data_IF_584019149727
#
_entry.id   IF_584019149727
#
_cell.length_a   1.000
_cell.length_b   1.000
_cell.length_c   1.000
_cell.angle_alpha   90.00
_cell.angle_beta   90.00
_cell.angle_gamma   90.00
#
_symmetry.space_group_name_H-M   'P 1'
#
loop_
_entity.id
_entity.type
_entity.pdbx_description
1 polymer ?
#
# COMPACT_ATOMS: atom_id res chain seq x y z
N UNK A 1 12.40 -11.87 -11.18
CA UNK A 1 13.50 -11.60 -9.93
C UNK A 1 11.89 -13.03 -8.98
N UNK A 2 12.23 -13.91 -8.18
CA UNK A 2 11.41 -14.24 -7.74
C UNK A 2 11.08 -13.80 -5.90
N UNK A 3 10.07 -14.09 -5.49
CA UNK A 3 9.35 -13.27 -3.86
C UNK A 3 9.36 -14.99 -2.93
N UNK A 4 10.15 -14.98 -2.14
CA UNK A 4 10.00 -15.32 -1.06
C UNK A 4 9.46 -14.65 0.20
N UNK A 5 8.02 -15.80 0.73
CA UNK A 5 7.51 -14.94 1.85
C UNK A 5 7.38 -15.71 3.15
N UNK A 6 8.22 -15.55 4.16
CA UNK A 6 8.36 -15.66 5.77
C UNK A 6 6.70 -15.77 6.25
N UNK A 7 6.88 -16.08 7.63
CA UNK A 7 5.56 -15.26 8.55
C UNK A 7 5.60 -13.65 8.57
N UNK A 8 6.96 -13.37 8.62
CA UNK A 8 6.87 -11.87 8.88
C UNK A 8 7.68 -11.00 7.86
N UNK A 9 8.56 -11.67 6.48
CA UNK A 9 9.42 -10.95 6.07
C UNK A 9 9.27 -11.65 4.77
N UNK A 10 9.81 -10.65 4.25
CA UNK A 10 9.89 -11.04 2.16
C UNK A 10 11.09 -10.79 1.99
N UNK A 11 11.48 -11.82 1.00
CA UNK A 11 12.76 -11.90 0.44
C UNK A 11 12.92 -11.86 -1.07
N UNK A 12 14.34 -11.30 -1.86
CA UNK A 12 14.31 -11.75 -3.70
C UNK A 12 15.08 -13.13 -3.46
N UNK A 13 15.61 -13.66 -2.51
CA UNK A 13 16.68 -14.73 -3.00
C UNK A 13 16.26 -15.62 -1.90
N UNK A 14 16.90 -17.15 -2.02
CA UNK A 14 16.68 -18.13 -1.64
C UNK A 14 17.22 -18.16 0.38
N UNK A 15 18.44 -17.86 -0.11
CA UNK A 15 19.69 -17.40 0.90
C UNK A 15 18.74 -16.69 2.30
N UNK A 16 18.65 -15.54 1.85
CA UNK A 16 18.21 -14.56 2.46
C UNK A 16 16.73 -14.88 3.31
N UNK A 17 15.62 -15.54 2.48
CA UNK A 17 14.65 -16.20 2.75
C UNK A 17 14.94 -17.18 4.18
N UNK A 18 15.50 -18.00 4.16
CA UNK A 18 16.59 -18.78 5.23
C UNK A 18 16.54 -18.19 6.17
N UNK A 19 17.37 -17.20 5.77
CA UNK A 19 18.28 -16.31 7.54
C UNK A 19 16.84 -15.24 7.77
N UNK A 20 16.10 -15.25 7.53
CA UNK A 20 14.90 -14.48 7.68
C UNK A 20 13.55 -15.51 8.59
N UNK A 21 13.57 -16.60 7.86
CA UNK A 21 12.93 -17.86 8.40
C UNK A 21 13.43 -18.06 9.46
N UNK A 22 14.34 -18.53 9.85
CA UNK A 22 15.56 -18.58 11.01
C UNK A 22 15.22 -17.05 12.19
N UNK A 23 14.97 -16.08 12.07
CA UNK A 23 14.36 -14.74 12.72
C UNK A 23 12.92 -15.04 13.53
N UNK A 24 11.87 -15.53 12.37
CA UNK A 24 10.56 -15.33 12.46
C UNK A 24 9.95 -16.45 13.08
N UNK A 25 10.66 -17.79 13.00
CA UNK A 25 10.81 -19.12 13.26
C UNK A 25 9.68 -19.83 12.18
N UNK A 26 9.62 -19.43 10.73
CA UNK A 26 9.55 -20.16 9.84
C UNK A 26 9.92 -21.59 9.47
N UNK A 27 9.07 -22.51 9.73
CA UNK A 27 9.73 -23.86 8.82
C UNK A 27 10.17 -23.57 7.64
N UNK A 28 11.11 -24.23 7.08
CA UNK A 28 11.68 -24.19 5.89
C UNK A 28 10.33 -24.61 4.53
N UNK A 29 9.75 -25.47 5.18
CA UNK A 29 8.88 -26.09 3.94
C UNK A 29 7.33 -25.41 4.02
N UNK A 30 7.04 -24.19 5.16
CA UNK A 30 6.47 -23.49 4.91
C UNK A 30 6.69 -21.68 4.51
N UNK A 31 8.24 -21.17 4.16
CA UNK A 31 8.87 -20.44 2.95
C UNK A 31 7.67 -20.74 1.99
N UNK A 32 7.05 -19.65 1.40
CA UNK A 32 6.56 -19.69 0.24
C UNK A 32 7.04 -19.21 -0.97
N UNK A 33 7.12 -19.35 -1.55
CA UNK A 33 8.01 -18.95 -2.90
C UNK A 33 7.76 -19.12 -4.37
N UNK A 34 6.83 -17.76 -5.00
CA UNK A 34 6.82 -17.18 -6.29
C UNK A 34 7.87 -16.75 -7.01
N UNK A 35 7.95 -17.43 -8.13
CA UNK A 35 9.27 -17.25 -9.34
C UNK A 35 8.82 -16.37 -10.25
N UNK A 36 7.51 -16.23 -10.88
CA UNK A 36 6.28 -15.38 -11.67
C UNK A 36 6.26 -13.98 -11.05
N UNK A 37 6.41 -13.47 -9.59
CA UNK A 37 6.54 -12.15 -9.09
C UNK A 37 7.31 -11.58 -9.15
N UNK A 38 6.97 -10.26 -9.91
CA UNK A 38 8.37 -9.43 -10.31
C UNK A 38 7.79 -8.02 -8.53
N UNK A 39 9.51 -7.57 -8.34
CA UNK A 39 9.05 -6.56 -7.27
C UNK A 39 8.74 -5.53 -8.67
N UNK A 40 8.08 -4.53 -8.34
CA UNK A 40 7.12 -3.33 -9.46
C UNK A 40 8.20 -2.12 -9.07
N UNK A 41 7.72 -2.10 -7.44
CA UNK A 41 8.04 -0.59 -6.68
C UNK A 41 8.18 -0.79 -5.20
N UNK A 42 9.68 0.10 -4.81
CA UNK A 42 9.99 -0.09 -3.70
C UNK A 42 9.84 1.42 -2.65
N UNK A 43 9.23 1.46 -1.75
CA UNK A 43 9.13 2.58 -0.77
C UNK A 43 10.41 1.88 0.52
N UNK A 44 10.67 3.23 1.32
CA UNK A 44 11.47 2.65 2.58
C UNK A 44 10.30 1.17 3.51
N UNK A 45 9.09 1.27 3.70
CA UNK A 45 8.24 0.72 4.28
C UNK A 45 7.75 -0.17 3.48
N UNK A 46 7.13 -0.32 2.39
CA UNK A 46 6.34 -0.90 1.65
C UNK A 46 6.88 -0.96 0.01
N UNK A 47 6.70 -2.13 -0.52
CA UNK A 47 6.79 -2.70 -1.72
C UNK A 47 5.37 -3.43 -2.45
N UNK A 48 5.90 -3.37 -3.76
CA UNK A 48 4.56 -3.45 -4.88
C UNK A 48 4.85 -4.57 -5.62
N UNK A 49 4.27 -5.67 -5.82
CA UNK A 49 4.40 -6.77 -6.66
C UNK A 49 3.88 -6.95 -7.72
N UNK A 50 4.19 -7.97 -8.74
CA UNK A 50 3.39 -8.07 -9.95
C UNK A 50 2.20 -8.82 -9.99
N UNK A 51 1.34 -9.02 -8.76
CA UNK A 51 0.59 -10.12 -8.61
C UNK A 51 -0.38 -9.09 -7.81
N UNK A 52 -0.12 -7.75 -7.27
CA UNK A 52 -1.10 -6.66 -6.98
C UNK A 52 -1.40 -6.89 -6.00
N UNK A 53 -0.41 -7.53 -5.17
CA UNK A 53 0.09 -7.44 -3.52
C UNK A 53 1.39 -6.75 -2.64
N UNK A 54 0.66 -5.99 -1.86
CA UNK A 54 1.34 -4.65 -1.17
C UNK A 54 2.24 -5.67 -0.25
N UNK A 55 3.27 -5.73 0.36
CA UNK A 55 4.31 -6.21 1.30
C UNK A 55 5.08 -5.05 2.47
N UNK A 56 5.32 -5.50 3.92
CA UNK A 56 6.57 -4.51 3.52
C UNK A 56 7.29 -4.91 3.52
N UNK A 57 8.13 -3.62 3.26
CA UNK A 57 9.68 -3.64 2.43
C UNK A 57 11.12 -3.83 3.67
N UNK A 58 10.96 -3.60 4.83
CA UNK A 58 11.77 -3.72 5.80
C UNK A 58 12.72 -4.70 5.66
N UNK A 59 12.67 -5.80 5.64
CA UNK A 59 13.68 -6.98 4.99
C UNK A 59 14.03 -7.20 3.19
N UNK A 60 13.86 -5.75 2.59
CA UNK A 60 14.20 -5.64 0.94
C UNK A 60 15.60 -4.91 1.24
N UNK A 61 16.95 -5.33 0.03
CA UNK A 61 17.60 -4.70 -0.29
C UNK A 61 17.38 -3.33 -0.63
N UNK A 62 17.88 -2.28 0.11
CA UNK A 62 17.53 -0.80 -0.59
C UNK A 62 18.43 -0.36 -1.63
N UNK A 63 19.25 -1.36 -2.31
CA UNK A 63 19.96 -1.55 -3.30
C UNK A 63 18.80 -1.79 -4.74
N UNK A 64 17.76 -2.48 -4.36
CA UNK A 64 16.79 -2.79 -5.42
C UNK A 64 15.48 -1.23 -5.21
N UNK A 65 15.26 -0.48 -6.19
CA UNK A 65 14.58 0.71 -6.63
C UNK A 65 13.87 0.51 -8.04
N UNK A 66 13.05 -0.41 -8.12
CA UNK A 66 12.25 0.08 -9.29
C UNK A 66 11.45 1.04 -9.21
N UNK A 67 10.78 1.76 -10.11
CA UNK A 67 10.00 2.50 -10.02
C UNK A 67 9.07 2.82 -11.38
N UNK A 68 8.17 1.84 -10.99
CA UNK A 68 6.78 1.83 -11.94
C UNK A 68 5.29 2.43 -11.35
N UNK A 69 5.57 3.14 -10.48
CA UNK A 69 4.67 3.74 -9.95
C UNK A 69 4.32 5.26 -9.93
N UNK A 70 3.52 6.01 -10.89
CA UNK A 70 3.48 7.80 -10.75
C UNK A 70 3.58 7.50 -9.28
N UNK A 71 3.84 9.15 -8.86
CA UNK A 71 4.48 10.00 -7.78
C UNK A 71 3.28 9.71 -6.45
N UNK A 72 1.90 10.37 -7.55
CA UNK A 72 0.58 10.12 -6.95
C UNK A 72 0.15 8.73 -6.33
N UNK A 73 0.29 7.82 -7.20
CA UNK A 73 0.05 6.44 -6.49
C UNK A 73 0.83 6.11 -5.62
N UNK A 74 2.00 6.36 -5.67
CA UNK A 74 3.18 6.32 -4.61
C UNK A 74 2.58 7.14 -2.98
N UNK A 75 2.01 8.08 -3.43
CA UNK A 75 1.77 8.85 -1.72
C UNK A 75 0.57 8.54 -1.54
N UNK A 76 -0.84 8.33 -2.51
CA UNK A 76 -1.85 7.24 -2.13
C UNK A 76 -1.74 6.07 -1.06
N UNK A 77 -0.62 5.04 -1.60
CA UNK A 77 -0.62 4.11 -0.67
C UNK A 77 0.34 4.51 0.07
N UNK A 78 1.06 4.84 0.59
CA UNK A 78 2.01 5.19 1.74
C UNK A 78 1.01 5.68 2.54
N UNK A 79 0.14 7.14 2.40
CA UNK A 79 -1.31 7.66 3.60
C UNK A 79 -2.06 6.39 3.70
N UNK A 80 -2.25 5.46 2.85
CA UNK A 80 -3.39 4.24 3.14
C UNK A 80 -2.01 3.18 4.51
N UNK A 81 -0.98 2.88 3.85
CA UNK A 81 0.19 1.80 4.86
C UNK A 81 0.40 2.40 5.73
N UNK A 82 0.71 3.77 5.75
CA UNK A 82 1.34 4.34 6.99
C UNK A 82 0.16 4.39 8.23
N UNK A 83 -1.37 4.68 7.93
CA UNK A 83 -2.33 4.36 8.67
C UNK A 83 -2.71 3.14 9.05
N UNK A 84 -3.84 3.42 10.35
CA UNK A 84 -3.96 1.89 11.01
C UNK A 84 -5.14 1.37 10.16
N UNK A 85 -5.77 1.98 9.19
CA UNK A 85 -5.90 1.04 8.16
C UNK A 85 -5.46 -0.15 7.92
N UNK A 86 -6.28 -1.27 7.46
CA UNK A 86 -5.72 -2.81 6.99
C UNK A 86 -5.18 -2.75 5.50
N UNK A 87 -6.30 -1.86 4.69
CA UNK A 87 -5.73 -1.93 3.10
C UNK A 87 -6.99 -0.73 3.06
N UNK A 88 -7.19 -0.23 1.54
CA UNK A 88 -8.11 1.01 0.75
C UNK A 88 -9.23 -0.32 0.50
N UNK A 89 -10.54 0.69 0.66
CA UNK A 89 -11.71 -0.21 0.04
C UNK A 89 -11.96 -0.29 -1.54
N UNK A 90 -11.04 0.57 -2.24
CA UNK A 90 -10.76 0.44 -3.71
C UNK A 90 -10.00 -0.53 -4.03
N UNK A 91 -9.35 -1.01 -3.36
CA UNK A 91 -8.68 -1.75 -3.46
C UNK A 91 -6.49 -1.27 -3.47
N UNK A 92 -5.88 -2.03 -3.02
CA UNK A 92 -4.38 -1.52 -4.08
C UNK A 92 -4.18 -1.37 -5.29
N UNK A 93 -4.38 -2.81 -6.26
CA UNK A 93 -4.68 -2.41 -7.57
C UNK A 93 -4.96 -0.83 -7.83
N UNK A 94 -6.11 -0.26 -7.33
CA UNK A 94 -6.76 0.83 -7.90
C UNK A 94 -5.58 2.18 -7.74
N UNK A 95 -5.50 2.13 -6.57
CA UNK A 95 -4.55 3.12 -6.15
C UNK A 95 -2.92 3.21 -6.80
N UNK A 96 -2.67 1.80 -7.24
CA UNK A 96 -1.26 1.60 -8.24
C UNK A 96 -1.52 2.40 -9.60
N UNK A 97 -3.25 1.87 -10.01
CA UNK A 97 -3.29 2.58 -11.27
C UNK A 97 -3.42 4.24 -11.26
N UNK A 98 -3.30 5.05 -10.38
CA UNK A 98 -3.56 6.09 -9.90
C UNK A 98 -2.24 6.85 -11.09
N UNK A 99 -2.23 7.17 -12.06
CA UNK A 99 -1.33 7.96 -12.78
C UNK A 99 -1.18 9.96 -12.16
N UNK A 100 -1.88 10.11 -12.05
CA UNK A 100 -1.72 11.79 -11.90
C UNK A 100 -3.28 11.88 -10.70
N UNK A 101 -3.13 12.50 -9.98
CA UNK A 101 -4.45 13.58 -9.11
C UNK A 101 -4.28 14.61 -9.61
N UNK A 102 -5.47 15.15 -10.56
CA UNK A 102 -6.06 16.05 -11.07
C UNK A 102 -6.64 17.20 -10.02
N UNK A 103 -7.03 17.10 -9.02
CA UNK A 103 -7.80 18.18 -7.87
C UNK A 103 -7.79 16.91 -6.43
N UNK A 104 -7.65 17.96 -5.59
CA UNK A 104 -7.81 17.13 -4.37
C UNK A 104 -8.56 18.26 -3.46
N UNK A 105 -10.21 18.03 -3.23
CA UNK A 105 -10.68 19.10 -2.47
C UNK A 105 -11.27 18.52 -1.35
N UNK A 106 -10.75 19.43 -0.17
CA UNK A 106 -11.26 19.14 1.27
C UNK A 106 -12.95 19.63 1.40
N UNK A 107 -14.02 18.42 1.69
CA UNK A 107 -15.23 18.77 1.96
C UNK A 107 -15.32 18.92 3.46
N UNK A 108 -16.14 19.58 3.98
CA UNK A 108 -16.44 20.11 5.21
C UNK A 108 -17.13 18.85 5.88
N UNK A 109 -16.64 18.68 6.98
CA UNK A 109 -16.78 17.11 8.22
C UNK A 109 -18.77 17.12 8.21
N UNK A 110 -19.12 16.19 7.46
CA UNK A 110 -20.64 16.25 8.03
C UNK A 110 -20.87 16.11 9.83
N UNK A 111 -22.04 16.76 9.60
CA UNK A 111 -22.52 16.61 11.57
C UNK A 111 -23.11 15.11 12.00
N UNK A 112 -21.95 15.03 12.79
CA UNK A 112 -22.10 13.29 12.94
C UNK A 112 -22.19 13.20 14.37
N UNK A 113 -22.85 13.07 14.91
CA UNK A 113 -23.38 12.81 16.41
C UNK A 113 -23.09 11.56 16.79
N UNK A 114 -21.92 11.28 17.69
CA UNK A 114 -21.49 10.44 18.24
C UNK A 114 -20.02 9.75 18.11
N UNK A 115 -19.17 10.07 19.36
CA UNK A 115 -18.16 9.43 19.96
C UNK A 115 -16.77 8.25 18.86
N UNK A 116 -17.34 8.39 17.54
CA UNK A 116 -16.33 8.07 16.60
C UNK A 116 -16.27 8.95 15.42
N UNK A 117 -15.49 9.79 15.46
CA UNK A 117 -15.41 11.18 14.50
C UNK A 117 -14.59 10.62 13.17
N UNK A 118 -14.89 10.38 12.58
CA UNK A 118 -14.32 10.70 10.82
C UNK A 118 -14.13 12.25 10.77
N UNK A 119 -12.98 12.71 10.80
CA UNK A 119 -12.73 14.28 10.58
C UNK A 119 -12.68 15.25 9.71
N UNK A 120 -12.13 14.21 8.63
CA UNK A 120 -11.69 14.97 7.19
C UNK A 120 -12.22 13.74 5.86
N UNK A 121 -13.12 14.21 4.68
CA UNK A 121 -13.13 13.74 4.08
C UNK A 121 -12.54 14.97 2.80
N UNK A 122 -11.52 13.90 2.27
CA UNK A 122 -11.57 14.77 0.30
C UNK A 122 -11.83 13.88 -0.58
N UNK A 123 -12.21 15.03 -1.50
CA UNK A 123 -12.86 14.19 -2.65
C UNK A 123 -11.58 14.81 -3.78
N UNK A 124 -10.88 13.79 -4.27
CA UNK A 124 -9.85 13.09 -5.28
C UNK A 124 -10.55 13.29 -7.03
N UNK A 125 -9.95 14.23 -7.95
CA UNK A 125 -10.37 13.51 -8.99
C UNK A 125 -8.96 13.26 -9.57
N UNK A 126 -8.90 11.95 -9.86
CA UNK A 126 -7.73 11.18 -9.95
C UNK A 126 -8.00 10.83 -12.30
N UNK A 127 -6.75 10.80 -12.81
CA UNK A 127 -6.39 9.86 -14.22
C UNK A 127 -5.52 8.68 -13.73
N UNK A 128 -6.03 7.71 -14.45
CA UNK A 128 -5.77 6.15 -14.04
C UNK A 128 -4.44 6.14 -15.44
N UNK A 129 -3.73 5.33 -15.21
CA UNK A 129 -3.03 4.53 -16.24
C UNK A 129 -3.60 4.40 -17.56
N UNK A 130 -4.61 3.94 -17.59
CA UNK A 130 -5.65 3.96 -19.03
C UNK A 130 -5.87 4.67 -19.41
N UNK A 131 -5.56 6.14 -19.17
CA UNK A 131 -6.40 7.54 -19.81
C UNK A 131 -7.57 7.88 -19.24
N UNK A 132 -8.55 6.74 -18.11
CA UNK A 132 -9.82 7.11 -17.71
C UNK A 132 -9.77 8.16 -16.69
N UNK A 133 -10.87 8.69 -16.19
CA UNK A 133 -10.62 9.96 -15.38
C UNK A 133 -11.78 9.19 -13.83
N UNK A 134 -11.56 9.14 -12.58
CA UNK A 134 -12.41 9.01 -11.64
C UNK A 134 -12.18 9.51 -10.50
N UNK A 135 -13.56 9.04 -9.24
CA UNK A 135 -13.48 10.01 -8.55
C UNK A 135 -12.75 8.93 -6.95
N UNK A 136 -12.32 9.66 -6.31
CA UNK A 136 -11.74 9.00 -5.38
C UNK A 136 -12.07 9.62 -4.00
N UNK A 137 -12.72 9.20 -2.91
CA UNK A 137 -13.16 9.80 -1.96
C UNK A 137 -11.92 9.59 -0.57
N UNK A 138 -11.18 10.20 0.45
CA UNK A 138 -10.25 10.02 1.36
C UNK A 138 -10.96 10.40 2.08
N UNK A 139 -10.86 9.49 3.24
CA UNK A 139 -11.69 9.53 4.52
C UNK A 139 -10.50 9.44 5.83
N UNK A 140 -10.52 10.34 6.48
CA UNK A 140 -9.18 10.25 7.50
C UNK A 140 -10.14 10.74 9.15
N UNK A 141 -9.69 9.49 10.02
CA UNK A 141 -10.02 9.61 11.17
C UNK A 141 -8.77 9.90 12.09
N UNK A 142 -8.91 10.98 12.98
CA UNK A 142 -7.90 11.05 14.14
C UNK A 142 -8.04 9.77 15.10
N UNK A 143 -6.88 9.43 16.11
CA UNK A 143 -6.99 8.72 17.21
C UNK A 143 -6.05 9.36 18.36
N UNK A 144 -5.95 8.86 19.61
CA UNK A 144 -4.93 9.49 20.45
C UNK A 144 -3.68 8.90 19.78
N UNK A 145 -3.41 8.22 19.48
CA UNK A 145 -2.10 7.47 19.09
C UNK A 145 -1.88 7.31 17.44
N UNK A 146 -2.53 8.02 17.09
CA UNK A 146 -2.56 8.14 15.18
C UNK A 146 -3.72 8.45 14.52
N UNK A 147 -3.65 7.66 13.26
CA UNK A 147 -4.32 7.87 12.14
C UNK A 147 -5.20 7.05 11.51
N UNK A 148 -6.28 7.14 10.58
CA UNK A 148 -6.64 6.19 10.01
C UNK A 148 -7.38 6.68 8.69
N UNK A 149 -6.97 6.21 7.48
CA UNK A 149 -6.92 6.67 6.07
C UNK A 149 -7.81 5.91 5.27
N UNK A 150 -8.74 5.33 4.84
CA UNK A 150 -9.64 4.88 4.08
C UNK A 150 -9.82 5.37 2.68
N UNK A 151 -9.73 5.37 2.01
CA UNK A 151 -9.74 5.20 0.00
C UNK A 151 -11.28 4.62 -0.62
N UNK A 152 -11.89 4.76 -0.66
CA UNK A 152 -12.74 4.18 -1.99
C UNK A 152 -12.96 4.49 -3.19
N UNK A 153 -13.53 4.42 -4.57
CA UNK A 153 -13.97 4.69 -5.60
C UNK A 153 -15.50 4.93 -5.35
N UNK A 154 -15.68 6.10 -6.23
CA UNK A 154 -17.58 6.47 -6.46
C UNK A 154 -17.83 5.96 -8.15
#
# INVERSE_FOLDING_TARGET
MARFLTRRYVAVTGAEAIRLAGLDGTPWAEIRHDEDVQLLHREEWWAWWSDGQLTTAISLPSSLCPQSLAPDAVALISEVFESYATAPQCGWETLARVEQVLSRERQPQPESAGVYQWVTLEVLTVRFTDGSEGVLHCWYGGHDEGFECQIEQV
#
